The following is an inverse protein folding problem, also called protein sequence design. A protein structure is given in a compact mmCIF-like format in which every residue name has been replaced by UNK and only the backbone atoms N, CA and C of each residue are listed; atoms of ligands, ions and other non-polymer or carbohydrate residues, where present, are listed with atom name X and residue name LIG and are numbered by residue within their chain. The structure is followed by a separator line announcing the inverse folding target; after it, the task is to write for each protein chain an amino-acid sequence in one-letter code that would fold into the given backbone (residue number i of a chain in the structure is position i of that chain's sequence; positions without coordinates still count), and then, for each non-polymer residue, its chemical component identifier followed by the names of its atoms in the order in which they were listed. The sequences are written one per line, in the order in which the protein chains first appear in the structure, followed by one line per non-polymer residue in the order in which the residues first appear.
data_IF_364059381855
#
_entry.id   IF_364059381855
#
_cell.length_a   1.000
_cell.length_b   1.000
_cell.length_c   1.000
_cell.angle_alpha   90.00
_cell.angle_beta   90.00
_cell.angle_gamma   90.00
#
_symmetry.space_group_name_H-M   'P 1'
#
loop_
_entity.id
_entity.type
_entity.pdbx_description
1 polymer ?
#
# COMPACT_ATOMS: atom_id res chain seq x y z
N UNK A 1 -13.47 -32.55 -2.66
CA UNK A 1 -12.89 -32.13 -3.69
C UNK A 1 -11.92 -31.39 -3.45
N UNK A 2 -10.52 -31.34 -4.53
CA UNK A 2 -9.68 -31.10 -4.51
C UNK A 2 -9.97 -30.16 -5.21
N UNK A 3 -9.22 -28.67 -4.94
CA UNK A 3 -8.95 -27.38 -5.86
C UNK A 3 -7.56 -27.40 -5.89
N UNK A 4 -6.76 -28.23 -7.24
CA UNK A 4 -5.23 -27.71 -7.04
C UNK A 4 -4.93 -26.67 -7.95
N UNK A 5 -4.45 -25.80 -6.64
CA UNK A 5 -3.66 -24.14 -6.83
C UNK A 5 -2.43 -24.17 -7.55
N UNK A 6 -2.61 -24.49 -9.03
CA UNK A 6 -1.03 -24.28 -10.15
C UNK A 6 -0.50 -22.66 -9.53
N UNK A 7 0.05 -22.97 -8.76
CA UNK A 7 1.02 -22.12 -8.71
C UNK A 7 2.44 -21.67 -10.05
N UNK A 8 2.51 -21.07 -10.92
CA UNK A 8 3.76 -21.33 -12.04
C UNK A 8 4.78 -20.67 -11.46
N UNK A 9 5.98 -21.66 -10.91
CA UNK A 9 7.17 -21.17 -10.91
C UNK A 9 7.72 -21.13 -11.97
N UNK A 10 8.48 -20.27 -12.03
CA UNK A 10 9.86 -19.93 -13.30
C UNK A 10 11.01 -20.49 -12.56
N UNK A 11 11.63 -21.59 -12.38
CA UNK A 11 13.05 -22.01 -11.69
C UNK A 11 14.09 -21.09 -12.22
N UNK A 12 14.82 -20.07 -11.59
CA UNK A 12 16.12 -20.08 -12.27
C UNK A 12 16.79 -21.05 -11.98
N UNK A 13 17.59 -21.69 -13.01
CA UNK A 13 18.40 -22.35 -13.42
C UNK A 13 20.39 -21.79 -13.23
N UNK A 14 20.93 -21.92 -12.19
CA UNK A 14 22.33 -21.89 -12.13
C UNK A 14 23.16 -22.82 -12.50
N UNK A 15 23.57 -22.54 -13.36
CA UNK A 15 24.54 -23.00 -14.14
C UNK A 15 26.20 -23.45 -13.67
N UNK A 16 26.25 -24.67 -12.96
CA UNK A 16 27.55 -25.17 -12.51
C UNK A 16 28.50 -24.93 -13.59
N UNK A 17 29.85 -24.11 -14.07
CA UNK A 17 30.92 -24.34 -14.82
C UNK A 17 31.93 -25.41 -14.48
N UNK A 18 32.19 -26.71 -14.44
CA UNK A 18 33.01 -27.60 -14.59
C UNK A 18 34.30 -27.50 -15.10
N UNK A 19 35.15 -27.03 -14.43
CA UNK A 19 36.71 -26.90 -14.67
C UNK A 19 37.45 -28.42 -15.24
N UNK A 20 37.73 -28.37 -16.26
CA UNK A 20 38.34 -29.84 -16.53
C UNK A 20 40.05 -29.43 -16.54
N UNK A 21 40.92 -30.06 -15.94
CA UNK A 21 42.48 -29.85 -15.91
C UNK A 21 42.94 -30.64 -16.52
N UNK A 22 43.32 -29.87 -17.95
CA UNK A 22 44.09 -30.02 -18.84
C UNK A 22 46.21 -30.09 -18.08
N UNK A 23 46.82 -30.89 -18.37
CA UNK A 23 48.15 -31.39 -18.32
C UNK A 23 48.78 -31.03 -19.46
N UNK A 24 50.21 -30.03 -19.13
CA UNK A 24 51.55 -30.27 -19.63
C UNK A 24 51.97 -29.68 -21.20
N UNK A 25 52.93 -28.98 -20.87
CA UNK A 25 54.04 -28.57 -21.93
C UNK A 25 54.73 -27.49 -21.61
N UNK A 26 56.18 -27.20 -21.99
CA UNK A 26 56.54 -25.84 -21.38
C UNK A 26 56.73 -25.06 -22.45
N UNK A 27 56.60 -23.61 -22.17
CA UNK A 27 56.60 -22.26 -22.65
C UNK A 27 55.73 -21.73 -22.97
N UNK A 28 54.70 -21.15 -22.04
CA UNK A 28 53.71 -19.62 -22.03
C UNK A 28 54.21 -19.06 -21.76
N UNK A 29 54.59 -17.88 -22.15
CA UNK A 29 54.87 -16.42 -21.50
C UNK A 29 53.57 -16.23 -20.58
N UNK A 30 53.55 -15.98 -19.42
CA UNK A 30 52.66 -15.53 -18.53
C UNK A 30 51.82 -14.65 -19.12
N UNK A 31 50.70 -14.78 -19.76
CA UNK A 31 49.42 -13.39 -20.19
C UNK A 31 49.10 -12.97 -18.25
N UNK A 32 49.24 -12.41 -17.91
CA UNK A 32 48.77 -11.14 -17.12
C UNK A 32 47.15 -11.48 -16.75
N UNK A 33 46.92 -12.46 -16.31
CA UNK A 33 45.21 -12.48 -15.79
C UNK A 33 45.01 -11.68 -15.53
N UNK A 34 44.27 -10.76 -16.08
CA UNK A 34 42.91 -9.27 -15.81
C UNK A 34 42.31 -9.64 -14.92
N UNK A 35 42.43 -9.04 -13.91
CA UNK A 35 41.48 -9.55 -12.58
C UNK A 35 40.65 -9.52 -12.80
N UNK A 36 39.87 -10.67 -11.82
CA UNK A 36 38.36 -10.95 -12.11
C UNK A 36 37.56 -9.79 -11.60
N UNK A 37 36.33 -9.23 -12.31
CA UNK A 37 35.80 -8.18 -12.36
C UNK A 37 35.49 -8.69 -11.13
N UNK A 38 35.34 -7.50 -9.93
CA UNK A 38 34.02 -7.98 -9.03
C UNK A 38 32.99 -8.56 -9.21
N UNK A 39 32.52 -9.30 -8.41
CA UNK A 39 30.84 -9.37 -8.69
C UNK A 39 29.63 -8.63 -9.10
N UNK A 40 29.16 -8.05 -9.66
CA UNK A 40 28.32 -7.41 -10.00
C UNK A 40 27.55 -7.22 -8.19
N UNK A 41 27.20 -6.03 -7.82
CA UNK A 41 26.33 -6.27 -6.48
C UNK A 41 24.89 -6.57 -6.75
N UNK A 42 24.34 -7.29 -6.29
CA UNK A 42 22.96 -8.27 -5.65
C UNK A 42 21.59 -7.10 -6.05
N UNK A 43 20.68 -6.73 -6.83
CA UNK A 43 19.82 -6.22 -7.34
C UNK A 43 19.08 -5.64 -6.01
N UNK A 44 18.62 -4.19 -5.95
CA UNK A 44 17.47 -4.18 -5.08
C UNK A 44 16.21 -4.23 -5.26
N UNK A 45 15.76 -5.04 -4.27
CA UNK A 45 14.46 -5.36 -5.01
C UNK A 45 13.26 -4.38 -3.89
N UNK A 46 12.60 -3.56 -4.62
CA UNK A 46 11.29 -2.76 -4.38
C UNK A 46 10.56 -3.85 -4.42
N UNK A 47 9.13 -3.48 -2.75
CA UNK A 47 8.04 -4.60 -3.42
C UNK A 47 7.06 -3.03 -3.56
N UNK A 48 5.94 -3.60 -4.51
CA UNK A 48 4.84 -2.44 -4.78
C UNK A 48 3.21 -3.14 -4.38
N UNK A 49 2.84 -2.27 -3.57
CA UNK A 49 1.42 -3.06 -3.17
C UNK A 49 0.10 -1.92 -3.69
N UNK A 50 -0.57 -2.76 -4.39
CA UNK A 50 -1.48 -2.07 -4.63
C UNK A 50 -2.45 -1.87 -3.45
N UNK A 51 -3.47 -1.19 -3.90
CA UNK A 51 -4.97 -0.91 -3.20
C UNK A 51 -5.90 -1.75 -3.72
N UNK A 52 -7.14 -2.05 -2.85
CA UNK A 52 -8.02 -3.15 -3.11
C UNK A 52 -8.77 -3.75 -1.91
N UNK A 53 -9.16 -2.18 -1.13
CA UNK A 53 -10.63 -2.40 -0.02
C UNK A 53 -9.60 -3.54 0.92
N UNK A 54 -10.51 -4.53 1.72
CA UNK A 54 -10.84 -5.30 2.70
C UNK A 54 -9.89 -6.40 2.05
N UNK A 55 -9.64 -6.38 0.68
CA UNK A 55 -8.56 -7.79 -0.01
C UNK A 55 -7.20 -7.29 0.31
N UNK A 56 -7.08 -6.28 0.42
CA UNK A 56 -5.66 -5.87 1.09
C UNK A 56 -5.02 -6.82 2.52
N UNK A 57 -5.67 -7.08 3.39
CA UNK A 57 -5.52 -7.91 4.48
C UNK A 57 -4.30 -9.63 3.66
N UNK A 58 -4.25 -9.64 2.27
CA UNK A 58 -3.83 -10.92 1.53
C UNK A 58 -2.36 -9.92 1.70
N UNK A 59 -2.15 -8.55 1.45
CA UNK A 59 -0.81 -7.99 1.50
C UNK A 59 0.08 -8.79 3.16
N UNK A 60 -0.60 -9.07 3.99
CA UNK A 60 0.22 -9.94 4.94
C UNK A 60 0.60 -10.88 5.33
N UNK A 61 -0.35 -11.97 4.58
CA UNK A 61 -0.17 -13.15 3.94
C UNK A 61 1.15 -13.11 2.71
N UNK A 62 1.61 -12.52 1.96
CA UNK A 62 2.14 -11.60 0.99
C UNK A 62 4.02 -11.57 1.25
N UNK A 63 4.05 -10.96 2.54
CA UNK A 63 4.95 -10.08 3.25
C UNK A 63 5.40 -11.46 4.02
N UNK A 64 4.65 -12.40 4.73
CA UNK A 64 4.94 -13.64 5.40
C UNK A 64 5.59 -14.45 5.02
N UNK A 65 5.68 -15.17 3.57
CA UNK A 65 6.25 -15.65 2.72
C UNK A 65 7.45 -15.22 2.44
N UNK A 66 7.47 -13.47 1.81
CA UNK A 66 8.96 -13.01 1.54
C UNK A 66 9.69 -12.82 2.57
N UNK A 67 9.47 -12.81 3.82
CA UNK A 67 10.35 -12.94 5.42
C UNK A 67 10.08 -14.80 5.38
N UNK A 68 9.30 -15.73 5.30
CA UNK A 68 10.12 -17.01 5.48
C UNK A 68 10.84 -17.27 4.55
N UNK A 69 11.25 -16.95 2.95
CA UNK A 69 11.70 -16.60 1.75
C UNK A 69 12.97 -16.02 1.93
N UNK A 70 13.21 -15.28 3.20
CA UNK A 70 14.49 -13.94 3.14
C UNK A 70 14.54 -13.63 2.04
N UNK A 71 13.69 -12.73 1.87
CA UNK A 71 13.63 -11.91 0.54
C UNK A 71 14.04 -10.88 0.64
N UNK A 72 15.10 -9.99 0.64
CA UNK A 72 15.62 -8.52 1.02
C UNK A 72 14.53 -7.70 0.35
N UNK A 73 13.63 -6.84 1.42
CA UNK A 73 12.82 -5.57 0.73
C UNK A 73 13.91 -4.36 0.98
N UNK A 74 14.42 -3.67 -0.34
CA UNK A 74 15.26 -2.28 0.20
C UNK A 74 14.13 -1.52 0.13
N UNK A 75 13.11 -1.02 -0.32
CA UNK A 75 12.06 0.31 -0.26
C UNK A 75 10.66 -0.79 -0.76
N UNK A 76 9.37 0.07 -0.14
CA UNK A 76 8.62 -0.32 -0.38
C UNK A 76 7.21 0.67 -1.02
N UNK A 77 6.77 0.81 -2.04
CA UNK A 77 5.50 1.49 -2.06
C UNK A 77 4.04 0.97 -2.03
N UNK A 78 3.26 1.82 -2.09
CA UNK A 78 1.55 1.41 -1.75
C UNK A 78 0.57 2.54 -1.89
N UNK A 79 -0.30 2.02 -2.47
CA UNK A 79 -1.65 2.34 -2.75
C UNK A 79 -2.78 2.08 -1.91
N UNK A 80 -3.56 3.14 -1.08
CA UNK A 80 -4.59 2.56 -0.56
C UNK A 80 -4.32 1.26 0.72
N UNK A 81 -5.21 0.44 0.70
CA UNK A 81 -4.64 -0.58 2.03
C UNK A 81 -3.49 -1.08 1.38
N UNK A 82 -2.84 -0.74 0.09
CA UNK A 82 -1.27 -1.13 -0.01
C UNK A 82 -0.64 -0.17 0.76
N UNK A 83 -0.32 1.04 0.93
CA UNK A 83 0.02 2.06 1.96
C UNK A 83 -0.04 1.63 2.95
N UNK A 84 -1.59 1.01 3.75
CA UNK A 84 -1.34 0.84 4.94
C UNK A 84 -0.85 -0.06 5.66
N UNK A 85 -0.29 -1.65 4.53
CA UNK A 85 0.44 -3.07 4.81
C UNK A 85 1.46 -2.33 4.90
N UNK A 86 1.74 -1.77 3.26
CA UNK A 86 3.29 -0.89 3.18
C UNK A 86 4.08 -0.60 4.26
N UNK A 87 3.19 0.95 4.36
CA UNK A 87 3.82 1.97 5.47
C UNK A 87 3.67 1.08 7.25
N UNK A 88 3.17 0.52 7.20
CA UNK A 88 3.41 -0.68 8.50
C UNK A 88 4.52 -1.70 8.75
N UNK A 89 4.62 -1.99 7.89
CA UNK A 89 5.56 -3.14 7.21
C UNK A 89 7.15 -2.00 7.72
N UNK A 90 7.26 -0.70 6.34
CA UNK A 90 8.29 -0.56 6.49
C UNK A 90 8.48 0.82 8.00
N UNK A 91 7.81 0.74 8.77
CA UNK A 91 7.89 1.08 10.31
C UNK A 91 8.61 0.31 11.15
N UNK A 92 9.23 -1.20 10.12
CA UNK A 92 9.71 -1.92 11.44
C UNK A 92 8.63 -3.30 11.87
N UNK A 93 7.39 -3.06 11.32
CA UNK A 93 6.45 -4.13 12.51
C UNK A 93 6.73 -5.31 11.04
N UNK A 94 6.67 -6.52 12.72
CA UNK A 94 6.96 -7.66 11.93
C UNK A 94 5.78 -8.59 10.81
N UNK A 95 5.28 -9.16 10.29
CA UNK A 95 4.06 -9.74 9.31
C UNK A 95 3.22 -10.40 10.55
N UNK A 96 3.64 -11.17 10.83
CA UNK A 96 3.12 -11.76 12.25
C UNK A 96 1.94 -10.84 12.87
N UNK A 97 3.35 -9.62 13.52
CA UNK A 97 2.51 -8.55 14.62
C UNK A 97 1.63 -8.13 13.80
N UNK A 98 1.54 -7.56 12.19
CA UNK A 98 0.44 -6.96 11.60
C UNK A 98 -0.58 -8.01 11.24
N UNK A 99 -0.61 -9.18 11.18
CA UNK A 99 -1.60 -9.92 11.12
C UNK A 99 -2.54 -10.09 12.63
N UNK A 100 -1.68 -10.56 13.56
CA UNK A 100 -2.21 -10.17 15.17
C UNK A 100 -3.23 -8.65 14.90
N UNK A 101 -2.34 -7.75 14.76
CA UNK A 101 -3.07 -6.30 15.33
C UNK A 101 -4.48 -6.40 14.18
N UNK A 102 -4.53 -7.05 12.84
CA UNK A 102 -5.27 -6.72 11.90
C UNK A 102 -6.78 -7.64 12.74
N UNK A 103 -6.20 -8.50 12.89
CA UNK A 103 -7.31 -9.37 13.63
C UNK A 103 -8.20 -9.22 14.75
N UNK A 104 -7.23 -8.58 15.74
CA UNK A 104 -8.05 -8.14 16.76
C UNK A 104 -8.55 -6.42 16.71
N UNK A 105 -8.40 -5.65 15.34
CA UNK A 105 -9.11 -4.89 15.52
C UNK A 105 -10.86 -4.40 15.81
N UNK A 106 -10.88 -3.82 16.56
CA UNK A 106 -12.48 -3.52 16.35
C UNK A 106 -12.71 -2.68 14.81
N UNK A 107 -13.01 -3.22 13.75
CA UNK A 107 -13.34 -2.73 12.71
C UNK A 107 -14.65 -1.39 12.60
N UNK A 108 -15.64 -2.23 13.48
CA UNK A 108 -16.44 -1.63 13.93
C UNK A 108 -16.52 0.12 14.24
N UNK A 109 -15.92 -0.33 15.47
CA UNK A 109 -15.78 1.08 16.06
C UNK A 109 -14.82 2.28 15.05
N UNK A 110 -13.74 1.38 14.41
CA UNK A 110 -12.76 2.29 13.99
C UNK A 110 -13.66 2.83 12.93
N UNK A 111 -14.17 2.55 11.57
CA UNK A 111 -15.12 2.92 10.88
C UNK A 111 -16.63 3.67 11.30
N UNK A 112 -16.53 3.59 12.46
CA UNK A 112 -17.97 4.45 12.96
C UNK A 112 -18.00 5.91 13.38
N UNK A 113 -16.06 6.22 13.63
CA UNK A 113 -15.76 7.28 13.71
C UNK A 113 -16.77 8.13 14.80
N UNK A 114 -17.31 7.61 15.89
CA UNK A 114 -17.98 8.34 17.05
C UNK A 114 -17.77 7.01 18.11
N UNK A 115 -17.39 8.16 19.26
CA UNK A 115 -17.03 7.36 20.28
C UNK A 115 -18.37 6.69 21.08
N UNK A 116 -18.31 5.30 21.54
CA UNK A 116 -19.59 4.33 21.99
C UNK A 116 -20.45 5.30 22.84
N UNK A 117 -21.51 5.17 23.23
CA UNK A 117 -22.22 6.27 23.51
C UNK A 117 -22.30 6.39 24.69
N UNK A 118 -21.12 5.13 25.93
CA UNK A 118 -21.25 4.94 27.20
C UNK A 118 -20.15 6.23 27.22
N UNK A 119 -19.29 6.87 26.55
CA UNK A 119 -18.02 7.51 26.73
C UNK A 119 -18.68 9.08 26.07
N UNK A 120 -20.18 9.13 25.82
CA UNK A 120 -20.49 10.61 25.11
C UNK A 120 -21.13 10.98 26.86
N UNK A 121 -20.45 12.50 26.76
CA UNK A 121 -21.23 13.49 27.54
C UNK A 121 -22.81 13.09 28.11
N UNK A 122 -23.16 13.31 29.31
CA UNK A 122 -24.42 13.01 29.45
C UNK A 122 -24.76 13.97 28.52
N UNK A 123 -24.70 15.25 28.78
CA UNK A 123 -25.43 16.63 27.97
C UNK A 123 -25.58 16.55 26.83
N UNK A 124 -24.27 16.18 26.00
CA UNK A 124 -24.22 15.31 24.21
C UNK A 124 -25.74 14.37 24.37
N UNK A 125 -25.85 13.40 25.12
CA UNK A 125 -26.48 12.07 25.01
C UNK A 125 -28.06 13.18 24.74
N UNK A 126 -28.58 13.72 25.94
CA UNK A 126 -29.74 14.48 25.94
C UNK A 126 -30.00 15.70 24.71
N UNK A 127 -29.02 15.74 23.99
CA UNK A 127 -29.10 16.70 22.87
C UNK A 127 -29.84 15.58 21.47
N UNK A 128 -29.49 14.63 21.46
CA UNK A 128 -29.57 13.47 20.85
C UNK A 128 -31.24 13.17 20.62
N UNK A 129 -32.17 13.41 21.72
CA UNK A 129 -33.58 13.36 21.66
C UNK A 129 -34.15 14.08 20.82
N UNK A 130 -33.69 15.65 21.16
CA UNK A 130 -34.02 17.00 20.63
C UNK A 130 -34.19 17.25 19.26
N UNK A 131 -33.74 15.66 17.99
CA UNK A 131 -34.01 16.36 16.72
C UNK A 131 -33.83 15.06 16.53
N UNK A 132 -35.13 14.36 15.66
CA UNK A 132 -35.42 13.11 14.67
C UNK A 132 -34.53 13.32 13.60
N UNK A 133 -33.61 14.75 13.01
CA UNK A 133 -32.89 14.29 11.80
C UNK A 133 -32.29 15.92 11.84
N UNK A 134 -30.73 15.71 12.27
CA UNK A 134 -29.89 16.66 12.39
C UNK A 134 -29.10 16.14 11.82
N UNK A 135 -29.16 16.58 10.11
CA UNK A 135 -27.63 16.86 9.47
C UNK A 135 -26.78 17.53 10.07
N UNK A 136 -24.81 17.25 10.23
CA UNK A 136 -24.37 18.10 10.45
C UNK A 136 -23.71 18.82 9.93
N UNK A 137 -23.71 20.37 9.37
CA UNK A 137 -22.90 21.19 8.95
C UNK A 137 -21.96 21.71 9.63
N UNK A 138 -20.48 22.03 9.09
CA UNK A 138 -19.68 22.82 9.10
C UNK A 138 -20.27 24.06 9.02
N UNK A 139 -18.96 25.15 9.80
CA UNK A 139 -19.47 26.63 9.27
C UNK A 139 -17.62 26.79 9.06
N UNK A 140 -17.97 27.39 8.01
CA UNK A 140 -16.53 27.65 7.17
C UNK A 140 -16.10 29.32 7.11
N UNK A 141 -15.41 30.02 6.44
CA UNK A 141 -15.54 31.14 6.54
C UNK A 141 -16.20 31.70 5.55
N UNK A 142 -16.12 30.41 4.23
CA UNK A 142 -17.20 30.75 3.60
C UNK A 142 -18.83 30.65 3.75
N UNK A 143 -18.93 29.80 4.62
CA UNK A 143 -20.63 29.77 5.23
C UNK A 143 -20.77 28.34 6.02
N UNK A 144 -22.20 28.08 5.45
CA UNK A 144 -22.21 26.81 5.73
C UNK A 144 -21.48 25.90 4.70
N UNK A 145 -20.93 24.79 5.46
CA UNK A 145 -20.73 23.35 4.61
C UNK A 145 -21.14 22.47 5.30
N UNK A 146 -21.36 21.55 4.29
CA UNK A 146 -21.47 19.99 3.99
C UNK A 146 -20.55 19.33 4.65
N UNK A 147 -20.88 17.44 5.36
CA UNK A 147 -19.20 17.09 5.39
C UNK A 147 -18.60 16.64 3.89
N UNK A 148 -17.36 16.59 4.09
CA UNK A 148 -16.87 16.25 3.08
C UNK A 148 -16.91 14.70 2.33
N UNK A 149 -17.57 14.02 3.28
CA UNK A 149 -17.01 12.40 3.64
C UNK A 149 -17.85 11.74 4.78
N UNK A 150 -18.50 10.71 4.64
CA UNK A 150 -19.31 9.94 5.63
C UNK A 150 -18.32 9.61 6.63
N UNK A 151 -17.55 9.40 7.08
CA UNK A 151 -16.73 9.20 7.84
C UNK A 151 -15.74 10.42 7.70
N UNK A 152 -15.18 10.74 8.76
CA UNK A 152 -14.16 11.90 8.97
C UNK A 152 -12.85 11.37 9.58
N UNK A 153 -12.81 9.99 9.55
CA UNK A 153 -11.37 9.15 9.55
C UNK A 153 -10.93 9.83 11.12
N UNK A 154 -11.18 10.33 11.48
CA UNK A 154 -10.40 10.61 13.12
C UNK A 154 -9.69 8.99 13.89
N UNK A 155 -10.87 8.00 13.99
CA UNK A 155 -10.67 6.98 14.70
C UNK A 155 -9.40 6.24 13.57
N UNK A 156 -10.18 6.17 12.28
CA UNK A 156 -9.17 5.40 11.28
C UNK A 156 -7.74 5.46 11.72
N UNK A 157 -7.45 6.88 11.44
CA UNK A 157 -5.65 7.92 11.43
C UNK A 157 -5.47 7.17 12.84
N UNK A 158 -6.26 7.68 13.99
CA UNK A 158 -5.80 7.19 15.42
C UNK A 158 -5.23 5.44 15.54
N UNK A 159 -5.86 4.56 14.42
CA UNK A 159 -5.30 3.06 14.53
C UNK A 159 -3.92 3.14 13.81
N UNK A 160 -3.96 3.82 12.71
CA UNK A 160 -2.52 3.87 11.85
C UNK A 160 -1.70 4.45 12.89
N UNK A 161 -1.76 5.30 13.93
CA UNK A 161 -0.96 5.65 14.68
C UNK A 161 -0.14 4.58 15.65
N UNK A 162 -1.36 3.85 15.60
CA UNK A 162 -0.69 2.37 16.42
C UNK A 162 -0.46 1.58 15.87
N UNK A 163 -0.55 1.25 14.26
CA UNK A 163 0.25 0.37 13.47
C UNK A 163 1.35 1.15 13.33
N UNK A 164 1.89 2.50 12.82
CA UNK A 164 3.15 2.73 12.62
C UNK A 164 3.90 3.75 14.59
N UNK A 165 2.98 2.55 15.02
CA UNK A 165 4.31 2.46 16.71
C UNK A 165 5.58 3.03 16.30
N UNK A 166 6.20 2.16 15.52
CA UNK A 166 7.97 1.93 15.84
C UNK A 166 8.50 2.75 14.74
N UNK A 167 8.01 3.56 14.30
CA UNK A 167 7.90 4.97 13.52
C UNK A 167 7.93 6.10 14.14
N UNK A 168 7.31 6.12 15.09
CA UNK A 168 7.33 7.40 15.99
C UNK A 168 8.06 8.23 15.69
N UNK A 169 7.82 9.60 15.43
CA UNK A 169 8.84 10.56 15.39
C UNK A 169 9.82 10.63 13.82
N UNK A 170 9.71 9.84 13.41
CA UNK A 170 10.68 9.57 11.90
C UNK A 170 9.26 10.66 11.18
N UNK A 171 9.77 11.70 10.37
CA UNK A 171 9.16 12.15 9.40
C UNK A 171 9.75 12.31 7.83
N UNK A 172 11.31 12.12 7.93
CA UNK A 172 11.81 11.41 6.50
C UNK A 172 11.55 9.90 6.51
N UNK A 173 10.91 9.62 5.56
CA UNK A 173 10.38 8.06 5.06
C UNK A 173 11.28 7.47 4.59
N UNK A 174 12.35 7.94 4.16
CA UNK A 174 13.46 7.40 3.40
C UNK A 174 14.33 7.10 5.39
N UNK A 175 14.10 7.56 5.86
CA UNK A 175 14.57 7.27 7.34
C UNK A 175 13.95 6.11 7.98
N UNK A 176 13.20 5.66 7.08
CA UNK A 176 12.46 4.62 7.75
C UNK A 176 12.84 3.12 8.10
N UNK A 177 13.14 2.33 8.76
CA UNK A 177 13.95 0.91 8.85
C UNK A 177 13.87 0.61 7.35
N UNK A 178 12.61 0.53 6.81
CA UNK A 178 12.27 0.22 4.93
C UNK A 178 12.04 1.63 4.26
N UNK A 179 12.69 2.65 3.45
CA UNK A 179 12.37 3.51 2.65
C UNK A 179 10.92 3.50 2.17
N UNK A 180 10.17 4.49 2.15
CA UNK A 180 8.37 4.09 1.92
C UNK A 180 7.93 5.18 0.88
N UNK A 181 7.29 4.74 0.35
CA UNK A 181 6.12 6.20 -0.25
C UNK A 181 4.81 5.84 -0.27
N UNK A 182 3.81 6.47 -0.09
CA UNK A 182 2.64 6.60 0.29
C UNK A 182 1.90 6.98 -1.23
N UNK A 183 0.95 6.46 -2.27
CA UNK A 183 0.41 7.46 -3.05
C UNK A 183 -1.04 7.82 -3.04
N UNK A 184 -1.14 8.92 -2.90
CA UNK A 184 -2.61 9.52 -3.03
C UNK A 184 -2.93 10.32 -4.21
N UNK A 185 -4.14 10.79 -4.32
CA UNK A 185 -4.19 11.24 -6.06
C UNK A 185 -4.65 13.13 -5.23
N UNK A 186 -4.33 14.03 -6.06
CA UNK A 186 -4.91 15.52 -5.81
C UNK A 186 -6.09 15.47 -6.19
N UNK A 187 -7.20 15.81 -5.49
CA UNK A 187 -8.78 16.03 -6.00
C UNK A 187 -9.32 17.32 -6.96
N UNK A 188 -8.43 18.18 -6.91
CA UNK A 188 -8.16 19.28 -8.04
C UNK A 188 -7.55 18.97 -9.69
N UNK A 189 -6.87 18.37 -9.52
CA UNK A 189 -5.74 17.71 -10.57
C UNK A 189 -6.07 16.83 -11.57
N UNK A 190 -6.26 15.48 -10.14
CA UNK A 190 -6.37 14.22 -10.77
C UNK A 190 -5.11 13.86 -10.54
N UNK A 191 -3.86 14.12 -10.29
CA UNK A 191 -2.29 13.66 -10.32
C UNK A 191 -2.11 12.87 -9.33
N UNK A 192 -1.45 12.23 -9.83
CA UNK A 192 -0.97 11.14 -8.60
C UNK A 192 0.09 11.69 -7.49
N UNK A 193 -0.20 11.53 -6.29
CA UNK A 193 0.79 12.49 -5.73
C UNK A 193 1.41 11.58 -4.46
N UNK A 194 3.05 12.04 -4.83
CA UNK A 194 3.74 10.73 -3.81
C UNK A 194 4.21 11.41 -2.16
N UNK A 195 3.94 10.82 -1.35
CA UNK A 195 3.91 11.20 0.09
C UNK A 195 4.98 10.82 0.32
N UNK A 196 6.32 11.51 0.60
CA UNK A 196 7.86 10.78 1.22
C UNK A 196 7.93 11.53 2.67
N UNK A 197 7.07 12.38 3.22
CA UNK A 197 7.59 12.62 4.54
C UNK A 197 6.29 13.52 4.90
N UNK A 198 6.77 13.47 6.68
CA UNK A 198 5.32 13.75 8.02
C UNK A 198 5.00 13.03 8.46
N UNK A 199 3.14 13.12 9.03
CA UNK A 199 3.19 11.86 9.32
C UNK A 199 2.53 10.43 8.80
N UNK A 200 3.30 9.46 9.05
CA UNK A 200 3.02 8.57 8.41
C UNK A 200 1.18 8.04 7.89
N UNK A 201 0.86 8.07 9.56
CA UNK A 201 -0.08 7.85 9.50
C UNK A 201 -1.57 8.45 8.81
N UNK A 202 -0.88 9.90 8.89
CA UNK A 202 -1.85 10.76 8.10
C UNK A 202 -1.29 10.47 6.60
N UNK A 203 -0.18 9.92 5.67
CA UNK A 203 -0.04 9.81 4.61
C UNK A 203 -0.94 8.78 3.94
N UNK A 204 -0.80 7.25 5.09
CA UNK A 204 -1.96 5.83 4.77
C UNK A 204 -3.02 6.63 4.87
N UNK A 205 -3.66 7.63 5.79
CA UNK A 205 -4.81 8.22 6.14
C UNK A 205 -5.67 8.85 4.66
N UNK A 206 -4.43 9.54 4.42
CA UNK A 206 -4.59 10.07 2.49
C UNK A 206 -4.76 9.00 1.64
N UNK A 207 -4.26 8.42 1.61
CA UNK A 207 -3.95 7.31 0.38
C UNK A 207 -5.19 6.33 0.33
N UNK A 208 -5.85 6.26 1.77
CA UNK A 208 -7.15 5.59 1.85
C UNK A 208 -8.13 6.35 2.08
N UNK A 209 -8.47 7.47 1.38
CA UNK A 209 -9.61 8.49 1.17
C UNK A 209 -10.38 8.04 0.24
N UNK A 210 -11.55 7.36 0.23
CA UNK A 210 -12.04 6.78 -0.58
C UNK A 210 -13.11 8.29 -1.07
N UNK A 211 -13.26 8.60 -1.87
CA UNK A 211 -14.22 9.99 -2.42
C UNK A 211 -15.67 9.53 -1.78
N UNK A 212 -15.84 10.66 -1.06
CA UNK A 212 -17.70 10.20 -0.88
C UNK A 212 -18.14 9.09 0.61
N UNK A 213 -16.56 8.43 0.27
CA UNK A 213 -16.65 7.88 1.88
C UNK A 213 -16.36 8.25 3.14
N UNK A 214 -14.85 7.94 2.83
CA UNK A 214 -14.02 8.65 3.90
C UNK A 214 -13.78 10.21 3.23
N UNK A 215 -13.25 11.46 4.10
CA UNK A 215 -12.87 12.52 4.14
C UNK A 215 -11.70 13.07 3.56
N UNK A 216 -11.61 13.49 2.51
CA UNK A 216 -10.22 13.76 2.07
C UNK A 216 -9.43 14.40 3.67
N UNK A 217 -7.77 14.39 3.06
CA UNK A 217 -6.79 14.66 3.99
C UNK A 217 -6.09 16.10 3.16
N UNK A 218 -5.47 17.16 4.27
CA UNK A 218 -5.35 18.32 3.53
C UNK A 218 -3.70 17.88 3.77
N UNK A 219 -2.65 18.09 2.79
CA UNK A 219 -1.76 17.77 2.99
C UNK A 219 -0.42 18.68 2.08
N UNK A 220 0.32 19.87 2.59
CA UNK A 220 1.06 20.79 1.92
C UNK A 220 -0.14 21.52 1.20
N UNK A 221 -1.18 21.71 1.59
CA UNK A 221 -1.82 22.35 0.77
C UNK A 221 -2.79 21.89 -0.75
N UNK A 222 -2.44 20.78 -0.54
CA UNK A 222 -3.16 19.46 -1.53
C UNK A 222 -4.05 18.98 -0.88
N UNK A 223 -5.63 18.71 -1.75
CA UNK A 223 -6.84 17.89 -0.83
C UNK A 223 -6.12 16.70 -1.59
N UNK A 224 -6.30 15.75 -0.95
CA UNK A 224 -5.56 14.40 -1.36
C UNK A 224 -6.86 13.43 -0.92
N UNK A 225 -7.44 12.47 -1.62
CA UNK A 225 -7.92 11.30 -1.86
C UNK A 225 -7.31 9.89 -2.44
N UNK A 226 -7.98 9.01 -1.93
CA UNK A 226 -7.34 7.54 -2.32
C UNK A 226 -6.54 7.58 -3.92
N UNK A 227 -5.16 7.04 -3.43
CA UNK A 227 -4.28 6.85 -4.74
C UNK A 227 -4.61 6.29 -5.58
N UNK A 228 -5.74 4.88 -5.33
CA UNK A 228 -6.08 4.29 -6.60
C UNK A 228 -6.52 4.95 -7.70
N UNK A 229 -7.14 6.12 -7.65
CA UNK A 229 -7.71 7.05 -8.82
C UNK A 229 -6.65 7.19 -9.92
N UNK A 230 -4.99 7.51 -9.39
CA UNK A 230 -4.30 7.90 -10.44
C UNK A 230 -2.96 7.50 -10.55
N UNK A 231 -2.70 5.92 -9.16
CA UNK A 231 -1.54 5.12 -9.32
C UNK A 231 -2.11 4.68 -8.50
N UNK A 232 -2.81 2.79 -8.80
CA UNK A 232 -3.47 1.72 -7.70
C UNK A 232 -2.19 0.81 -7.83
N UNK A 233 -1.02 0.61 -8.56
CA UNK A 233 0.14 -0.15 -8.46
C UNK A 233 1.82 0.40 -8.83
N UNK A 234 2.05 0.83 -7.52
CA UNK A 234 3.09 2.13 -8.06
C UNK A 234 4.83 1.44 -8.34
N UNK A 235 4.43 0.75 -9.55
CA UNK A 235 5.62 -0.08 -9.95
C UNK A 235 6.79 1.16 -10.21
N UNK A 236 6.15 1.91 -10.89
CA UNK A 236 7.37 3.25 -11.18
C UNK A 236 7.80 3.68 -10.26
N UNK A 237 6.97 4.09 -9.21
CA UNK A 237 7.38 4.80 -7.97
C UNK A 237 8.37 3.81 -6.86
N UNK A 238 7.99 2.28 -6.88
CA UNK A 238 9.07 1.09 -6.13
C UNK A 238 10.66 1.22 -7.64
N UNK A 239 10.93 2.05 -8.77
CA UNK A 239 11.71 2.07 -9.08
C UNK A 239 12.51 3.34 -8.88
N UNK A 240 12.12 4.21 -8.69
CA UNK A 240 12.36 5.30 -9.04
C UNK A 240 12.64 5.82 -7.13
N UNK A 241 12.32 5.18 -6.18
CA UNK A 241 12.74 5.05 -5.03
C UNK A 241 13.83 4.54 -4.76
N UNK A 242 14.14 3.09 -5.24
CA UNK A 242 15.17 1.96 -4.92
C UNK A 242 15.62 1.24 -6.18
N UNK A 243 14.58 0.63 -6.61
CA UNK A 243 14.47 -1.26 -7.03
C UNK A 243 14.90 -1.33 -8.76
N UNK A 244 15.85 -2.36 -8.34
CA UNK A 244 16.37 -2.62 -9.94
C UNK A 244 15.38 -3.62 -9.96
N UNK A 245 15.15 -4.32 -9.03
CA UNK A 245 13.76 -5.76 -9.46
C UNK A 245 12.51 -4.75 -8.81
N UNK A 246 11.25 -5.27 -8.94
CA UNK A 246 9.98 -5.00 -8.49
C UNK A 246 9.14 -6.41 -8.18
N UNK A 247 8.90 -6.32 -6.69
CA UNK A 247 7.71 -7.42 -7.05
C UNK A 247 6.32 -6.66 -6.38
N UNK A 248 5.44 -6.73 -7.70
CA UNK A 248 4.68 -6.29 -7.42
C UNK A 248 2.95 -6.92 -7.06
N UNK A 249 2.35 -6.57 -6.16
CA UNK A 249 1.44 -7.37 -5.63
C UNK A 249 0.01 -6.81 -6.13
N UNK A 250 -0.45 -7.56 -6.74
CA UNK A 250 -1.62 -6.86 -7.07
C UNK A 250 -2.90 -7.54 -6.46
N UNK A 251 -4.48 -6.86 -5.72
CA UNK A 251 -4.94 -7.17 -5.13
C UNK A 251 -6.45 -6.82 -5.41
N UNK A 252 -5.93 -6.11 -6.25
CA UNK A 252 -7.27 -5.17 -7.37
C UNK A 252 -8.42 -6.12 -6.58
N UNK A 253 -9.59 -5.02 -6.32
CA UNK A 253 -11.10 -5.40 -6.65
C UNK A 253 -11.53 -5.44 -7.75
N UNK A 254 -11.97 -7.12 -8.12
CA UNK A 254 -13.14 -7.20 -9.67
C UNK A 254 -14.03 -5.96 -9.10
N UNK A 255 -14.50 -5.72 -10.96
CA UNK A 255 -16.12 -5.03 -10.72
C UNK A 255 -17.08 -5.56 -9.95
N UNK A 256 -17.83 -4.74 -9.41
CA UNK A 256 -18.84 -5.16 -8.53
C UNK A 256 -20.11 -5.36 -9.19
N UNK A 257 -20.61 -6.59 -9.41
CA UNK A 257 -22.03 -7.20 -10.23
C UNK A 257 -22.84 -6.38 -10.21
N UNK A 258 -23.91 -6.30 -10.61
CA UNK A 258 -24.95 -5.03 -10.93
C UNK A 258 -25.84 -4.76 -9.52
N UNK A 259 -26.10 -6.74 -9.00
CA UNK A 259 -26.85 -6.75 -8.03
C UNK A 259 -26.42 -6.35 -6.65
N UNK A 260 -24.91 -5.68 -6.33
CA UNK A 260 -24.23 -5.14 -5.93
C UNK A 260 -24.09 -3.25 -5.76
N UNK A 261 -24.45 -3.37 -6.68
CA UNK A 261 -24.77 -1.69 -6.82
C UNK A 261 -25.87 -0.91 -6.26
N UNK A 262 -25.79 -1.02 -5.21
CA UNK A 262 -27.08 -0.66 -4.36
C UNK A 262 -27.42 0.57 -3.74
N UNK A 263 -25.94 1.08 -3.83
CA UNK A 263 -26.03 2.91 -3.18
C UNK A 263 -25.55 3.41 -3.75
N UNK A 264 -25.06 4.95 -3.85
CA UNK A 264 -24.08 5.76 -4.22
C UNK A 264 -22.69 5.90 -4.20
N UNK A 265 -23.00 5.05 -2.76
CA UNK A 265 -21.56 4.72 -2.25
C UNK A 265 -20.77 3.51 -3.42
N UNK A 266 -21.56 2.68 -3.39
CA UNK A 266 -21.28 1.05 -4.10
C UNK A 266 -21.02 2.07 -5.50
N UNK A 267 -21.66 3.21 -5.94
CA UNK A 267 -21.84 3.48 -7.87
C UNK A 267 -20.03 4.16 -7.35
N UNK A 268 -20.08 5.06 -6.55
CA UNK A 268 -18.81 6.14 -5.67
C UNK A 268 -16.98 4.61 -6.22
N UNK A 269 -17.46 4.04 -5.46
CA UNK A 269 -16.45 2.98 -5.24
C UNK A 269 -15.93 1.73 -6.46
N UNK A 270 -16.78 1.42 -7.21
CA UNK A 270 -17.05 1.50 -8.40
C UNK A 270 -16.19 2.01 -9.63
N UNK A 271 -16.49 3.85 -9.50
CA UNK A 271 -16.06 4.14 -10.82
C UNK A 271 -14.27 3.94 -10.04
N UNK A 272 -13.89 4.25 -8.90
CA UNK A 272 -12.45 4.04 -8.53
C UNK A 272 -12.04 2.91 -8.90
N UNK A 273 -12.91 1.57 -8.64
CA UNK A 273 -12.10 0.53 -9.01
C UNK A 273 -12.31 0.58 -10.27
N UNK A 274 -12.74 1.13 -11.72
CA UNK A 274 -12.38 1.09 -12.94
C UNK A 274 -11.08 2.14 -13.18
N UNK A 275 -11.04 3.13 -12.51
CA UNK A 275 -10.06 4.19 -12.54
C UNK A 275 -8.69 3.33 -12.24
N UNK A 276 -8.84 2.72 -10.89
CA UNK A 276 -7.85 1.66 -10.01
C UNK A 276 -7.29 0.66 -10.97
N UNK A 277 -8.23 0.06 -11.81
CA UNK A 277 -7.93 -1.26 -13.07
C UNK A 277 -7.51 -0.84 -13.99
N UNK A 278 -7.46 0.88 -14.30
CA UNK A 278 -6.70 1.24 -15.85
C UNK A 278 -5.30 1.73 -15.51
N UNK A 279 -4.90 2.38 -14.35
CA UNK A 279 -3.57 2.42 -14.02
C UNK A 279 -2.73 1.18 -13.68
N UNK A 280 -3.12 0.25 -13.00
CA UNK A 280 -2.68 -1.40 -12.65
C UNK A 280 -2.27 -1.81 -14.56
N UNK A 281 -3.12 -1.51 -15.49
CA UNK A 281 -2.84 -2.41 -16.69
C UNK A 281 -2.11 -0.85 -17.42
N UNK A 282 -1.73 -0.18 -17.45
CA UNK A 282 -0.75 0.85 -17.11
C UNK A 282 0.22 0.60 -16.86
N UNK A 283 0.86 0.31 -15.22
CA UNK A 283 1.91 -0.06 -14.80
C UNK A 283 2.22 -1.40 -15.61
N UNK A 284 1.66 -2.56 -15.81
CA UNK A 284 1.85 -4.23 -15.60
C UNK A 284 2.46 -3.89 -17.70
N UNK A 285 1.96 -2.88 -17.85
CA UNK A 285 2.76 -2.67 -19.70
C UNK A 285 4.13 -2.62 -19.92
N UNK A 286 4.62 -1.48 -18.60
CA UNK A 286 5.67 -1.79 -18.71
C UNK A 286 7.01 -2.21 -17.80
N UNK A 287 6.54 -3.46 -17.58
CA UNK A 287 7.54 -4.45 -16.71
C UNK A 287 9.21 -4.62 -16.69
N UNK A 288 9.61 -4.60 -16.19
CA UNK A 288 11.25 -5.04 -16.05
C UNK A 288 11.26 -6.43 -16.78
N UNK A 289 12.54 -6.56 -17.00
CA UNK A 289 12.68 -8.06 -17.25
C UNK A 289 12.51 -9.11 -16.02
N UNK A 290 12.96 -8.66 -15.05
CA UNK A 290 13.26 -9.59 -13.47
C UNK A 290 12.03 -9.52 -12.82
N UNK A 291 11.09 -8.69 -13.39
CA UNK A 291 10.15 -8.15 -12.10
C UNK A 291 8.75 -9.51 -11.91
N UNK A 292 8.59 -9.44 -10.82
CA UNK A 292 7.25 -10.46 -10.48
C UNK A 292 5.99 -9.98 -9.98
N UNK A 293 4.98 -10.58 -10.85
CA UNK A 293 3.75 -9.95 -10.37
C UNK A 293 3.20 -10.92 -9.71
N UNK A 294 2.54 -10.67 -8.52
CA UNK A 294 1.93 -11.39 -7.44
C UNK A 294 0.25 -11.32 -7.52
N UNK A 295 -0.73 -11.71 -8.20
CA UNK A 295 -2.08 -12.22 -8.01
C UNK A 295 -2.60 -12.83 -7.41
N UNK A 296 -2.79 -12.93 -6.03
CA UNK A 296 -3.85 -13.96 -5.03
C UNK A 296 -4.67 -13.76 -5.56
N UNK A 297 -5.69 -15.82 -5.50
CA UNK A 297 -6.73 -15.23 -6.10
C UNK A 297 -7.56 -15.49 -4.79
N UNK A 298 -8.25 -14.38 -4.59
CA UNK A 298 -8.77 -14.34 -3.19
C UNK A 298 -10.27 -13.64 -3.25
#
# INVERSE_FOLDING_TARGET
MNASTTVAYRALAAGAAMAMLAVGGPGQTAEATSPAAAPAPAPRIGLALSGGGARGIAHVGVLKVLEELRVPIHCVTGTSMGAIVGGTFASGRAPAEMEKLVLEADWEAIFRDKPPRKEIAVRRKADDYKTLFAPEFGVTEDGLALPKGVIAGVSIEAFFRVLATPAFGIEDFDKLPIPFRALATDIETGDSVVIESGSIAQAMRASMSVPGAIAPVEIDGRLLVDGGIANNLPIDEARKLCADVVIAVNISTPPLKRSELTSALSVAGQLVNFLGKQTVDDQLKRPGDRDVLIAPDL
#
